data_IF_456482690382
#
_entry.id   IF_456482690382
#
_cell.length_a   1.000
_cell.length_b   1.000
_cell.length_c   1.000
_cell.angle_alpha   90.00
_cell.angle_beta   90.00
_cell.angle_gamma   90.00
#
_symmetry.space_group_name_H-M   'P 1'
#
loop_
_entity.id
_entity.type
_entity.pdbx_description
1 polymer ?
#
# COMPACT_ATOMS: atom_id res chain seq x y z
N UNK A 1 28.46 -16.63 -14.73
CA UNK A 1 27.39 -15.72 -15.00
C UNK A 1 25.75 -16.16 -15.26
N UNK A 2 25.34 -17.02 -16.40
CA UNK A 2 24.37 -17.33 -16.46
C UNK A 2 23.34 -18.38 -15.15
N UNK A 3 24.34 -19.02 -14.43
CA UNK A 3 24.14 -19.58 -13.08
C UNK A 3 23.51 -18.44 -11.76
N UNK A 4 24.37 -18.04 -11.92
CA UNK A 4 24.21 -17.05 -10.83
C UNK A 4 22.70 -15.38 -10.94
N UNK A 5 22.54 -15.64 -12.15
CA UNK A 5 21.31 -14.83 -13.20
C UNK A 5 19.71 -15.98 -12.54
N UNK A 6 20.21 -17.59 -13.11
CA UNK A 6 18.79 -18.38 -12.92
C UNK A 6 18.49 -18.21 -11.23
N UNK A 7 19.88 -18.33 -10.03
CA UNK A 7 19.15 -18.61 -8.56
C UNK A 7 19.09 -17.17 -8.05
N UNK A 8 19.42 -15.99 -8.46
CA UNK A 8 18.70 -14.75 -8.55
C UNK A 8 17.42 -14.60 -8.44
N UNK A 9 16.92 -15.29 -10.16
CA UNK A 9 15.53 -15.33 -10.67
C UNK A 9 14.63 -16.30 -9.58
N UNK A 10 15.07 -16.90 -9.51
CA UNK A 10 14.44 -18.60 -8.58
C UNK A 10 14.19 -18.17 -7.17
N UNK A 11 15.02 -16.92 -6.73
CA UNK A 11 14.89 -17.12 -5.48
C UNK A 11 13.87 -15.77 -5.45
N UNK A 12 14.07 -14.69 -5.89
CA UNK A 12 13.02 -13.30 -6.40
C UNK A 12 11.32 -14.06 -6.51
N UNK A 13 11.29 -15.13 -7.16
CA UNK A 13 10.16 -15.66 -7.57
C UNK A 13 9.45 -16.31 -6.34
N UNK A 14 10.38 -17.04 -5.47
CA UNK A 14 10.57 -18.22 -4.16
C UNK A 14 9.77 -16.64 -3.10
N UNK A 15 10.52 -15.71 -2.96
CA UNK A 15 10.19 -14.38 -1.87
C UNK A 15 8.90 -14.33 -2.47
N UNK A 16 8.61 -13.65 -3.62
CA UNK A 16 7.31 -13.30 -3.74
C UNK A 16 6.20 -14.26 -3.45
N UNK A 17 6.46 -15.34 -3.62
CA UNK A 17 5.45 -16.34 -3.13
C UNK A 17 5.36 -16.69 -1.76
N UNK A 18 6.26 -16.09 -1.12
CA UNK A 18 6.24 -16.23 0.40
C UNK A 18 5.24 -14.84 0.85
N UNK A 19 5.92 -13.72 -0.25
CA UNK A 19 4.97 -12.33 0.60
C UNK A 19 3.94 -12.55 0.05
N UNK A 20 3.00 -13.40 -0.91
CA UNK A 20 1.65 -13.49 -1.06
C UNK A 20 1.13 -14.95 -0.25
N UNK A 21 1.82 -16.02 0.44
CA UNK A 21 1.25 -16.53 1.28
C UNK A 21 1.21 -15.82 2.70
N UNK A 22 2.09 -14.62 2.75
CA UNK A 22 2.08 -13.38 4.18
C UNK A 22 0.78 -13.00 4.04
N UNK A 23 0.54 -12.29 2.88
CA UNK A 23 -1.08 -11.46 2.76
C UNK A 23 -2.11 -12.78 3.07
N UNK A 24 -1.89 -13.59 2.35
CA UNK A 24 -2.89 -14.73 2.54
C UNK A 24 -3.29 -14.93 4.38
N UNK A 25 -2.15 -15.27 4.67
CA UNK A 25 -1.92 -15.33 6.09
C UNK A 25 -2.60 -14.04 7.37
N UNK A 26 -2.27 -13.44 6.65
CA UNK A 26 -3.13 -11.69 7.38
C UNK A 26 -4.70 -11.45 6.87
N UNK A 27 -5.22 -12.32 6.18
CA UNK A 27 -6.46 -12.24 5.46
C UNK A 27 -6.94 -11.17 4.50
N UNK A 28 -5.75 -10.93 3.49
CA UNK A 28 -5.97 -10.00 2.77
C UNK A 28 -6.00 -10.66 1.81
N UNK A 29 -5.58 -11.85 1.30
CA UNK A 29 -6.23 -12.80 -0.15
C UNK A 29 -6.96 -13.73 0.60
N UNK A 30 -8.22 -14.23 0.47
CA UNK A 30 -9.09 -15.35 0.54
C UNK A 30 -9.08 -15.76 -0.29
N UNK A 31 -8.20 -16.70 -1.07
CA UNK A 31 -8.36 -17.40 -2.13
C UNK A 31 -6.41 -17.21 -2.49
N UNK A 32 -6.32 -18.90 -2.74
CA UNK A 32 -4.95 -19.43 -3.03
C UNK A 32 -4.44 -18.65 -4.39
N UNK A 33 -3.52 -17.93 -4.31
CA UNK A 33 -2.27 -17.01 -5.66
C UNK A 33 -0.32 -16.86 -5.04
N UNK A 34 -0.79 -17.75 -6.13
CA UNK A 34 0.74 -18.51 -6.34
C UNK A 34 1.62 -17.83 -8.16
N UNK A 35 2.53 -17.58 -7.70
CA UNK A 35 3.23 -17.54 -9.32
C UNK A 35 4.48 -18.14 -9.43
N UNK A 36 4.26 -18.58 -10.28
CA UNK A 36 5.94 -19.96 -11.00
C UNK A 36 6.29 -19.20 -11.76
N UNK A 37 7.94 -19.80 -11.53
CA UNK A 37 8.85 -19.40 -12.70
C UNK A 37 8.75 -20.24 -14.08
N UNK A 38 7.77 -21.09 -14.42
CA UNK A 38 7.61 -21.51 -15.84
C UNK A 38 6.35 -21.89 -15.89
N UNK A 39 4.60 -21.20 -15.50
CA UNK A 39 4.20 -21.08 -15.25
C UNK A 39 2.96 -19.93 -15.51
N UNK A 40 3.42 -19.01 -14.96
CA UNK A 40 3.32 -17.98 -14.82
C UNK A 40 2.34 -17.84 -13.26
N UNK A 41 1.56 -16.80 -13.51
CA UNK A 41 0.32 -16.70 -12.14
C UNK A 41 -0.66 -17.75 -12.19
N UNK A 42 -0.75 -18.26 -11.21
CA UNK A 42 -2.03 -19.76 -10.87
C UNK A 42 -2.89 -19.11 -9.66
N UNK A 43 -3.82 -18.93 -10.10
CA UNK A 43 -5.10 -18.36 -9.47
C UNK A 43 -5.87 -19.29 -9.12
N UNK A 44 -5.92 -20.09 -7.78
CA UNK A 44 -7.44 -20.76 -7.52
C UNK A 44 -8.48 -20.75 -7.57
N UNK A 45 -9.81 -21.20 -6.91
CA UNK A 45 -10.89 -20.79 -6.56
C UNK A 45 -11.15 -20.26 -4.82
N UNK A 46 -12.03 -19.56 -4.89
CA UNK A 46 -12.32 -19.46 -3.45
C UNK A 46 -12.75 -20.37 -2.58
N UNK A 47 -12.05 -20.99 -1.71
CA UNK A 47 -12.46 -22.19 -0.46
C UNK A 47 -12.76 -21.73 0.72
N UNK A 48 -13.42 -21.86 1.42
CA UNK A 48 -13.83 -22.12 3.05
C UNK A 48 -11.86 -22.38 3.44
N UNK A 49 -10.78 -23.11 3.10
CA UNK A 49 -10.02 -23.25 3.88
C UNK A 49 -9.09 -22.29 3.52
N UNK A 50 -9.35 -21.29 2.72
CA UNK A 50 -8.68 -19.82 2.74
C UNK A 50 -8.90 -18.74 3.33
N UNK A 51 -10.46 -19.26 3.56
CA UNK A 51 -11.05 -17.70 4.45
C UNK A 51 -10.89 -18.07 6.01
N UNK A 52 -10.37 -19.11 6.38
CA UNK A 52 -9.90 -19.51 8.04
C UNK A 52 -8.78 -18.62 8.42
N UNK A 53 -7.79 -18.01 7.82
CA UNK A 53 -7.29 -16.86 8.29
C UNK A 53 -7.75 -15.41 7.72
N UNK A 54 -8.46 -15.22 7.67
CA UNK A 54 -9.46 -13.74 8.03
C UNK A 54 -10.57 -14.01 8.95
N UNK A 55 -11.11 -15.41 9.24
CA UNK A 55 -11.68 -15.81 10.36
C UNK A 55 -11.16 -15.10 11.52
N UNK A 56 -9.49 -16.07 11.80
CA UNK A 56 -8.54 -15.87 12.43
C UNK A 56 -8.05 -14.58 13.07
N UNK A 57 -7.95 -13.57 12.12
CA UNK A 57 -8.12 -12.29 11.82
C UNK A 57 -8.88 -11.59 12.65
N UNK A 58 -10.26 -11.75 12.06
CA UNK A 58 -11.54 -11.46 13.26
C UNK A 58 -11.68 -11.73 14.13
N UNK A 59 -11.53 -12.53 14.94
CA UNK A 59 -11.52 -13.58 15.86
C UNK A 59 -9.86 -12.59 17.21
N UNK A 60 -8.99 -12.30 16.08
CA UNK A 60 -8.32 -11.40 16.61
C UNK A 60 -8.30 -9.92 17.27
N UNK A 61 -8.64 -9.60 16.29
CA UNK A 61 -9.60 -8.08 16.53
C UNK A 61 -10.60 -7.84 17.62
N UNK A 62 -11.64 -8.65 17.87
CA UNK A 62 -12.23 -8.86 18.82
C UNK A 62 -11.41 -9.04 20.40
N UNK A 63 -11.01 -10.29 20.20
CA UNK A 63 -9.98 -10.00 21.06
C UNK A 63 -8.72 -8.95 21.87
N UNK A 64 -8.39 -8.43 20.69
CA UNK A 64 -7.72 -7.37 21.05
C UNK A 64 -8.93 -6.07 21.44
N UNK A 65 -10.23 -5.78 21.36
CA UNK A 65 -10.71 -5.16 21.76
C UNK A 65 -11.28 -5.29 23.17
N UNK A 66 -11.75 -7.11 23.78
CA UNK A 66 -12.26 -7.49 24.53
C UNK A 66 -10.80 -7.43 25.34
N UNK A 67 -9.63 -7.39 25.59
CA UNK A 67 -8.40 -7.41 26.11
C UNK A 67 -8.23 -6.37 26.77
N UNK A 68 -8.52 -4.81 26.02
CA UNK A 68 -8.29 -3.14 26.17
C UNK A 68 -9.05 -2.72 26.86
N UNK A 69 -10.69 -3.47 26.93
CA UNK A 69 -11.68 -3.34 27.70
C UNK A 69 -11.28 -3.78 29.08
N UNK A 70 -10.80 -5.48 29.27
CA UNK A 70 -10.90 -5.59 30.24
C UNK A 70 -9.12 -4.77 30.90
N UNK A 71 -8.56 -4.04 30.21
CA UNK A 71 -7.11 -3.47 30.99
C UNK A 71 -7.46 -2.20 31.41
N UNK A 72 -9.22 -1.83 30.83
CA UNK A 72 -8.75 -0.23 30.86
C UNK A 72 -8.56 0.78 31.94
N UNK A 73 -8.59 0.10 32.95
CA UNK A 73 -7.80 1.01 34.15
C UNK A 73 -6.43 1.09 33.62
N UNK A 74 -5.71 0.00 33.98
CA UNK A 74 -4.18 -0.20 33.29
C UNK A 74 -3.73 1.54 31.72
N UNK A 75 -4.72 1.10 30.80
CA UNK A 75 -4.67 1.55 29.87
C UNK A 75 -4.87 3.36 29.95
N UNK A 76 -5.87 3.31 30.76
CA UNK A 76 -6.58 5.39 31.33
C UNK A 76 -6.56 5.46 32.60
N UNK A 77 -6.37 5.02 33.76
CA UNK A 77 -6.69 5.56 35.10
C UNK A 77 -5.18 6.20 35.24
N UNK A 78 -5.36 7.43 36.17
CA UNK A 78 -4.28 8.37 36.09
C UNK A 78 -4.24 9.29 34.96
N UNK A 79 -4.78 9.37 34.12
CA UNK A 79 -4.50 10.59 32.76
C UNK A 79 -5.23 11.33 33.30
N UNK A 80 -4.86 12.54 32.81
CA UNK A 80 -5.58 14.02 32.70
C UNK A 80 -6.37 13.07 31.55
N UNK A 81 -7.85 14.46 31.14
CA UNK A 81 -8.82 13.85 30.18
C UNK A 81 -8.27 13.84 28.99
N UNK A 82 -6.72 14.83 28.76
CA UNK A 82 -6.59 14.92 27.13
C UNK A 82 -5.77 14.18 26.68
N UNK A 83 -4.90 13.27 27.84
CA UNK A 83 -3.99 12.26 27.58
C UNK A 83 -4.73 10.86 27.58
N UNK A 84 -5.99 10.90 28.04
CA UNK A 84 -6.49 9.73 28.03
C UNK A 84 -7.57 9.57 26.64
N UNK A 85 -8.21 10.63 26.03
CA UNK A 85 -8.38 10.80 25.05
C UNK A 85 -7.64 10.81 23.74
N UNK A 86 -6.45 11.17 24.26
CA UNK A 86 -4.95 10.76 22.98
C UNK A 86 -5.03 9.38 23.06
N UNK A 87 -4.86 9.09 23.43
CA UNK A 87 -4.42 7.22 23.65
C UNK A 87 -5.74 6.52 23.50
N UNK A 88 -6.62 7.04 24.04
CA UNK A 88 -8.14 6.23 23.32
C UNK A 88 -8.38 6.01 21.87
N UNK A 89 -8.24 7.43 21.47
CA UNK A 89 -8.39 7.94 19.55
C UNK A 89 -7.31 6.94 18.82
N UNK A 90 -6.29 6.88 19.57
CA UNK A 90 -4.99 6.09 18.77
C UNK A 90 -5.28 4.74 18.97
N UNK A 91 -6.03 3.82 19.62
CA UNK A 91 -6.30 2.66 19.90
C UNK A 91 -7.53 2.37 18.69
N UNK A 92 -8.43 3.42 19.24
CA UNK A 92 -9.43 3.35 18.35
C UNK A 92 -9.77 3.45 16.92
N UNK A 93 -8.97 4.08 16.04
CA UNK A 93 -8.68 4.69 15.28
C UNK A 93 -7.47 2.96 14.60
N UNK A 94 -6.87 3.23 15.33
CA UNK A 94 -6.00 1.71 14.86
C UNK A 94 -6.70 0.40 14.39
N UNK A 95 -7.75 0.27 15.53
CA UNK A 95 -8.78 -0.94 15.94
C UNK A 95 -9.88 -0.92 14.42
N UNK A 96 -10.68 0.64 14.05
CA UNK A 96 -11.45 0.79 12.98
C UNK A 96 -10.71 0.36 11.97
N UNK A 97 -9.05 0.40 11.44
CA UNK A 97 -8.59 0.55 10.43
C UNK A 97 -8.42 -1.30 9.36
N UNK A 98 -8.34 -1.71 11.21
CA UNK A 98 -8.40 -3.12 11.20
C UNK A 98 -9.68 -3.76 10.39
N UNK A 99 -10.70 -3.54 11.29
CA UNK A 99 -12.09 -3.80 11.05
C UNK A 99 -12.59 -2.94 9.19
N UNK A 100 -12.05 -2.22 9.15
CA UNK A 100 -12.34 -1.69 7.93
C UNK A 100 -11.86 -2.31 6.39
N UNK A 101 -9.88 -2.90 6.67
CA UNK A 101 -9.31 -3.62 6.26
C UNK A 101 -9.61 -4.97 5.89
N UNK A 102 -9.57 -5.91 7.06
CA UNK A 102 -10.98 -6.81 7.04
C UNK A 102 -12.39 -6.81 6.12
N UNK A 103 -13.21 -5.55 6.35
CA UNK A 103 -14.35 -5.95 5.34
C UNK A 103 -13.80 -5.73 3.79
N UNK A 104 -13.16 -4.99 3.45
CA UNK A 104 -12.73 -4.38 1.95
C UNK A 104 -11.88 -5.65 1.48
N UNK A 105 -11.34 -6.90 2.44
CA UNK A 105 -10.97 -8.02 1.94
C UNK A 105 -12.00 -9.14 1.91
N UNK A 106 -12.88 -8.87 2.74
CA UNK A 106 -13.81 -10.16 2.45
C UNK A 106 -15.10 -9.86 1.63
N UNK A 107 -15.56 -8.34 1.83
CA UNK A 107 -16.43 -7.92 0.56
C UNK A 107 -15.90 -7.35 -0.84
N UNK A 108 -14.53 -7.32 -1.01
CA UNK A 108 -13.52 -7.04 -2.42
C UNK A 108 -13.17 -8.42 -3.00
N UNK A 109 -13.65 -9.42 -2.33
CA UNK A 109 -12.81 -10.69 -2.37
C UNK A 109 -13.25 -10.82 -4.15
N UNK A 110 -14.53 -10.73 -4.91
CA UNK A 110 -14.52 -10.62 -6.15
C UNK A 110 -13.71 -9.75 -7.44
N UNK A 111 -13.39 -8.48 -6.58
CA UNK A 111 -13.02 -7.55 -6.91
C UNK A 111 -11.66 -8.09 -7.15
N UNK A 112 -11.33 -8.16 -6.03
CA UNK A 112 -9.82 -8.94 -6.05
C UNK A 112 -9.10 -9.76 -6.87
N UNK A 113 -9.98 -10.68 -6.63
CA UNK A 113 -9.70 -12.11 -7.39
C UNK A 113 -9.74 -11.53 -9.15
N UNK A 114 -10.72 -10.92 -9.64
CA UNK A 114 -10.85 -9.87 -11.48
C UNK A 114 -9.55 -9.07 -11.05
N UNK A 115 -8.79 -8.49 -10.32
CA UNK A 115 -7.80 -7.70 -10.84
C UNK A 115 -6.04 -8.53 -11.13
N UNK A 116 -6.55 -10.17 -10.47
CA UNK A 116 -5.21 -10.94 -10.72
C UNK A 116 -5.43 -11.64 -12.06
N UNK A 117 -6.55 -12.18 -12.25
CA UNK A 117 -7.03 -12.85 -13.41
C UNK A 117 -7.06 -11.83 -14.96
N UNK A 118 -6.99 -10.56 -14.59
CA UNK A 118 -7.01 -9.79 -15.94
C UNK A 118 -5.47 -9.66 -16.13
N UNK A 119 -4.58 -9.30 -15.02
CA UNK A 119 -2.98 -9.36 -14.83
C UNK A 119 -2.69 -10.73 -16.12
N UNK A 120 -3.17 -11.45 -15.26
CA UNK A 120 -3.05 -12.77 -15.94
C UNK A 120 -3.39 -13.15 -17.42
N UNK A 121 -4.69 -13.22 -17.77
CA UNK A 121 -5.38 -12.82 -19.11
C UNK A 121 -4.66 -11.75 -19.82
N UNK A 122 -4.18 -10.48 -19.36
CA UNK A 122 -3.13 -9.52 -20.00
C UNK A 122 -1.72 -10.15 -20.35
N UNK A 123 -1.33 -10.95 -19.80
CA UNK A 123 0.12 -11.76 -19.85
C UNK A 123 0.16 -12.69 -20.82
N UNK A 124 -1.15 -13.83 -20.78
CA UNK A 124 -0.97 -14.59 -21.68
C UNK A 124 -1.30 -13.91 -22.83
N UNK A 125 -1.90 -13.37 -23.32
CA UNK A 125 -2.15 -12.92 -24.85
C UNK A 125 -0.92 -12.06 -25.56
N UNK A 126 0.02 -11.68 -24.37
CA UNK A 126 1.00 -11.04 -24.86
C UNK A 126 2.49 -11.59 -24.39
N UNK A 127 2.13 -13.01 -24.12
CA UNK A 127 3.81 -13.65 -24.10
C UNK A 127 4.70 -13.48 -22.85
N UNK A 128 3.99 -12.82 -21.75
CA UNK A 128 4.74 -12.29 -20.54
C UNK A 128 4.12 -12.56 -18.96
N UNK A 129 4.93 -12.02 -18.18
CA UNK A 129 4.56 -13.00 -16.84
C UNK A 129 3.58 -12.55 -15.99
N UNK A 130 3.42 -10.89 -15.74
CA UNK A 130 2.41 -10.94 -15.13
C UNK A 130 1.94 -9.15 -15.86
N UNK A 131 0.91 -9.23 -16.14
CA UNK A 131 0.12 -8.33 -17.19
C UNK A 131 0.86 -7.77 -18.45
N UNK A 132 1.84 -6.50 -18.41
CA UNK A 132 2.56 -6.50 -19.72
C UNK A 132 4.13 -6.82 -19.26
N UNK A 133 4.42 -7.50 -18.18
CA UNK A 133 6.09 -7.36 -17.58
C UNK A 133 6.56 -8.72 -17.80
N UNK A 134 8.05 -8.51 -18.75
CA UNK A 134 8.51 -9.77 -19.09
C UNK A 134 8.98 -10.18 -17.68
N UNK A 135 9.66 -11.64 -17.54
CA UNK A 135 10.38 -12.03 -16.28
C UNK A 135 11.38 -10.88 -15.95
N UNK A 136 12.39 -10.64 -16.34
CA UNK A 136 13.64 -9.87 -15.75
C UNK A 136 12.89 -8.56 -15.27
N UNK A 137 12.36 -7.83 -16.30
CA UNK A 137 11.57 -7.09 -15.53
C UNK A 137 10.24 -6.68 -14.25
N UNK A 138 10.22 -8.17 -14.41
CA UNK A 138 9.55 -8.19 -12.72
C UNK A 138 10.68 -8.51 -11.79
N UNK A 139 11.34 -9.39 -12.14
CA UNK A 139 12.50 -10.06 -10.96
C UNK A 139 13.08 -8.25 -10.31
N UNK A 140 12.99 -7.08 -11.48
CA UNK A 140 13.55 -6.34 -11.36
C UNK A 140 12.61 -5.01 -9.95
N UNK A 141 11.30 -5.41 -10.34
CA UNK A 141 10.63 -4.45 -9.48
C UNK A 141 10.11 -5.08 -8.20
N UNK A 142 10.08 -6.68 -7.92
CA UNK A 142 10.11 -7.17 -6.86
C UNK A 142 11.54 -7.26 -5.98
N UNK A 143 12.85 -7.20 -6.50
CA UNK A 143 13.87 -6.76 -5.89
C UNK A 143 13.90 -5.33 -5.26
N UNK A 144 13.01 -4.46 -6.25
CA UNK A 144 13.30 -3.14 -5.57
C UNK A 144 11.75 -3.66 -4.16
N UNK A 145 10.90 -3.65 -4.63
CA UNK A 145 9.66 -3.98 -3.25
C UNK A 145 10.53 -4.51 -2.32
N UNK A 146 10.85 -5.57 -2.04
CA UNK A 146 11.67 -6.54 -1.18
C UNK A 146 12.50 -5.44 -0.26
N UNK A 147 13.42 -4.50 -1.12
CA UNK A 147 13.96 -3.57 -0.72
C UNK A 147 13.18 -2.93 0.25
N UNK A 148 12.00 -1.91 -0.44
CA UNK A 148 11.25 -1.39 0.47
C UNK A 148 10.96 -1.99 1.78
N UNK A 149 10.55 -3.10 1.55
CA UNK A 149 9.62 -4.12 2.88
C UNK A 149 11.05 -4.34 3.92
N UNK A 150 12.05 -4.85 3.42
CA UNK A 150 13.41 -4.60 4.43
C UNK A 150 13.97 -3.82 5.29
N UNK A 151 14.06 -2.54 4.83
CA UNK A 151 13.96 -1.26 5.41
C UNK A 151 13.00 -0.84 6.47
N UNK A 152 11.62 -0.99 6.21
CA UNK A 152 9.99 -1.19 7.00
C UNK A 152 10.30 -1.80 7.78
N UNK A 153 10.57 -2.78 7.85
CA UNK A 153 10.53 -4.25 8.63
C UNK A 153 11.87 -4.14 9.61
N UNK A 154 12.55 -3.20 9.09
CA UNK A 154 13.96 -3.13 9.74
C UNK A 154 13.88 -1.87 10.81
N UNK A 155 13.16 -1.02 10.28
CA UNK A 155 12.84 0.45 11.52
C UNK A 155 11.82 -0.05 12.35
N UNK A 156 10.96 -0.93 11.55
CA UNK A 156 10.03 -1.12 12.78
C UNK A 156 10.37 -1.63 13.94
N UNK A 157 10.88 -3.34 13.50
CA UNK A 157 11.73 -4.26 14.46
C UNK A 157 12.76 -3.08 15.41
N UNK A 158 13.49 -2.15 14.89
CA UNK A 158 14.24 -1.58 15.79
C UNK A 158 13.66 -0.57 16.46
N UNK A 159 12.67 -0.26 15.71
CA UNK A 159 11.43 0.52 17.47
C UNK A 159 10.80 -0.46 18.18
N UNK A 160 10.34 -1.35 18.25
CA UNK A 160 9.70 -2.66 18.71
C UNK A 160 10.79 -3.14 19.63
N UNK A 161 12.00 -3.26 19.14
CA UNK A 161 13.27 -3.69 20.00
C UNK A 161 13.35 -2.66 21.16
N UNK A 162 13.40 -1.53 20.66
CA UNK A 162 13.55 -0.36 21.76
C UNK A 162 12.68 -0.05 22.76
N UNK A 163 11.20 -0.09 22.47
CA UNK A 163 9.89 0.26 22.84
C UNK A 163 10.37 -1.44 23.99
N UNK A 164 10.57 -2.59 23.83
CA UNK A 164 10.54 -3.50 24.71
C UNK A 164 11.12 -3.75 25.83
N UNK A 165 12.55 -2.92 25.54
CA UNK A 165 13.64 -2.46 26.78
C UNK A 165 13.58 -1.67 27.40
N UNK A 166 13.16 -0.09 26.27
CA UNK A 166 12.91 0.76 27.06
C UNK A 166 11.17 0.92 27.98
N UNK A 167 10.53 0.49 27.72
CA UNK A 167 9.51 0.52 28.52
C UNK A 167 9.10 -0.40 29.75
N UNK A 168 9.09 0.26 31.02
CA UNK A 168 9.22 -0.37 32.29
C UNK A 168 8.41 -1.74 32.23
N UNK A 169 8.31 -2.81 32.50
CA UNK A 169 7.26 -3.99 32.67
C UNK A 169 6.10 -3.46 33.52
N UNK A 170 4.92 -3.82 33.41
CA UNK A 170 3.94 -3.41 33.68
C UNK A 170 3.80 -2.31 34.11
N UNK A 171 4.01 -1.49 33.20
CA UNK A 171 3.49 0.54 33.38
C UNK A 171 2.75 0.56 32.48
N UNK A 172 2.23 1.95 32.43
CA UNK A 172 0.77 2.37 31.88
C UNK A 172 1.40 2.23 29.96
N UNK A 173 2.99 2.79 30.13
CA UNK A 173 3.38 2.91 28.60
C UNK A 173 3.25 1.42 27.97
N UNK A 174 3.48 0.25 28.94
CA UNK A 174 3.86 -0.82 28.28
C UNK A 174 2.40 -1.41 27.94
N UNK A 175 1.82 -1.63 29.08
CA UNK A 175 -0.03 -1.91 28.21
C UNK A 175 -0.30 -1.19 27.12
N UNK A 176 -0.33 0.34 27.13
CA UNK A 176 -0.87 1.21 25.81
C UNK A 176 0.34 0.43 24.34
N UNK A 177 1.58 0.48 24.46
CA UNK A 177 1.86 -0.23 23.53
C UNK A 177 2.15 -1.84 23.06
N UNK A 178 1.51 -2.52 24.30
CA UNK A 178 0.99 -3.84 23.58
C UNK A 178 -0.07 -3.86 23.06
N UNK A 179 -0.84 -2.96 23.45
CA UNK A 179 -2.59 -3.33 22.92
C UNK A 179 -2.51 -2.60 21.74
N UNK A 180 -1.62 -1.48 21.47
CA UNK A 180 -1.43 -1.46 19.83
C UNK A 180 -0.53 -2.19 18.89
N UNK A 181 0.11 -2.91 19.20
CA UNK A 181 0.96 -3.43 18.52
C UNK A 181 0.36 -4.02 17.13
N UNK A 182 -0.86 -4.76 17.23
CA UNK A 182 -1.45 -5.42 16.31
C UNK A 182 -2.12 -4.98 15.52
N UNK A 183 -2.90 -4.07 16.11
CA UNK A 183 -3.46 -3.03 15.06
C UNK A 183 -2.48 -1.95 14.00
N UNK A 184 -1.44 -1.64 14.78
CA UNK A 184 -0.31 -1.47 13.66
C UNK A 184 0.39 -1.80 12.70
N UNK A 185 0.49 -3.17 13.36
CA UNK A 185 1.41 -4.46 12.30
C UNK A 185 0.55 -4.50 11.41
N UNK A 186 -1.46 -4.76 11.82
CA UNK A 186 -2.32 -4.79 10.19
C UNK A 186 -2.18 -3.62 9.19
N UNK A 187 -2.25 -2.25 10.15
CA UNK A 187 -2.29 -0.78 9.37
C UNK A 187 -0.39 -1.20 8.50
N UNK A 188 -0.06 -1.32 9.02
CA UNK A 188 1.34 -1.50 8.23
C UNK A 188 1.66 -2.68 6.88
N UNK A 189 1.03 -3.44 7.42
CA UNK A 189 1.16 -4.57 6.26
C UNK A 189 -0.07 -4.45 4.88
N UNK A 190 -0.87 -3.51 5.19
CA UNK A 190 -1.69 -2.78 4.39
C UNK A 190 -1.17 -2.00 3.61
N UNK A 191 -0.54 -1.13 4.09
CA UNK A 191 0.37 -0.35 3.71
C UNK A 191 1.37 -1.02 2.86
N UNK A 192 2.16 -2.02 2.81
CA UNK A 192 2.76 -2.92 2.16
C UNK A 192 2.13 -3.66 1.13
N UNK A 193 0.79 -3.82 1.04
CA UNK A 193 0.36 -4.60 0.19
C UNK A 193 -0.37 -3.84 -0.83
N UNK A 194 -0.19 -2.52 -0.13
CA UNK A 194 -1.07 -1.59 -1.45
C UNK A 194 -0.27 -1.48 -2.25
N UNK A 195 1.31 -1.03 -1.63
CA UNK A 195 2.56 -0.56 -2.22
C UNK A 195 3.02 -1.46 -3.17
N UNK A 196 2.49 -2.97 -2.91
CA UNK A 196 2.84 -3.81 -4.28
C UNK A 196 1.92 -3.56 -5.58
N UNK A 197 0.91 -3.24 -5.02
CA UNK A 197 0.17 -2.99 -6.55
C UNK A 197 0.52 -1.73 -7.14
N UNK A 198 0.73 -0.47 -6.67
CA UNK A 198 1.13 0.72 -6.97
C UNK A 198 2.11 0.21 -7.55
N UNK A 199 3.29 -0.52 -7.51
CA UNK A 199 4.98 -0.88 -7.97
C UNK A 199 4.36 -1.55 -9.55
N UNK A 200 3.39 -2.75 -9.58
CA UNK A 200 2.68 -3.45 -10.62
C UNK A 200 2.58 -2.71 -11.07
N UNK A 201 1.45 -2.00 -11.28
CA UNK A 201 0.76 -1.17 -12.01
C UNK A 201 2.01 0.31 -13.00
N UNK A 202 2.80 0.74 -12.11
CA UNK A 202 3.53 1.71 -12.43
C UNK A 202 4.75 1.11 -13.89
N UNK A 203 5.13 -0.29 -12.94
CA UNK A 203 5.99 -1.24 -14.19
C UNK A 203 4.91 -1.47 -15.73
N UNK A 204 3.51 -2.02 -15.37
CA UNK A 204 2.99 -1.97 -16.38
C UNK A 204 2.77 -0.94 -17.32
N UNK A 205 2.35 0.48 -16.87
CA UNK A 205 2.58 2.05 -17.41
C UNK A 205 3.69 2.00 -18.13
N UNK A 206 5.13 1.58 -17.69
CA UNK A 206 6.11 1.83 -18.45
C UNK A 206 6.29 0.86 -19.29
N UNK A 207 6.16 -0.38 -19.58
CA UNK A 207 5.90 -1.60 -20.64
C UNK A 207 5.13 -0.64 -21.69
N UNK A 208 3.68 -0.39 -21.55
CA UNK A 208 2.99 0.33 -22.27
C UNK A 208 4.01 1.55 -22.82
N UNK A 209 4.83 2.43 -22.02
CA UNK A 209 5.35 3.45 -22.72
C UNK A 209 6.29 3.49 -23.63
N UNK A 210 7.01 1.97 -23.64
CA UNK A 210 8.46 1.20 -24.10
C UNK A 210 7.49 0.82 -25.55
N UNK A 211 6.81 0.23 -25.71
CA UNK A 211 6.14 -0.49 -26.76
C UNK A 211 5.59 0.45 -27.73
N UNK A 212 4.71 1.44 -26.80
CA UNK A 212 4.40 2.98 -27.43
C UNK A 212 5.64 3.85 -28.70
N UNK A 213 6.47 3.93 -27.88
CA UNK A 213 8.15 4.57 -28.38
C UNK A 213 8.29 3.63 -29.40
N UNK A 214 8.61 1.66 -29.32
CA UNK A 214 8.70 1.06 -30.40
C UNK A 214 7.87 1.50 -31.63
N UNK A 215 7.05 1.37 -31.46
CA UNK A 215 5.67 2.32 -32.48
C UNK A 215 6.22 2.74 -33.87
N UNK A 216 6.82 3.75 -33.08
CA UNK A 216 7.16 5.51 -33.69
C UNK A 216 8.24 5.18 -34.38
N UNK A 217 8.90 3.91 -34.51
CA UNK A 217 10.12 3.41 -35.37
C UNK A 217 9.59 2.72 -36.11
N UNK A 218 8.48 2.02 -36.48
CA UNK A 218 8.22 0.71 -37.12
C UNK A 218 7.11 1.04 -37.55
N UNK A 219 5.91 1.49 -37.60
CA UNK A 219 5.16 2.47 -38.26
C UNK A 219 3.54 1.84 -38.67
N UNK A 220 3.52 0.68 -37.43
CA UNK A 220 2.48 -0.40 -37.95
C UNK A 220 0.83 0.16 -37.10
N UNK A 221 -0.16 0.23 -37.87
CA UNK A 221 -1.06 0.58 -37.48
C UNK A 221 -1.70 -0.31 -36.06
N UNK A 222 -2.12 -1.51 -37.02
CA UNK A 222 -3.00 -2.77 -36.21
C UNK A 222 -2.18 -2.33 -34.49
N UNK A 223 -0.79 -2.18 -34.61
CA UNK A 223 0.13 -2.35 -33.10
C UNK A 223 -0.71 -0.91 -32.49
N UNK A 224 -1.38 -0.15 -33.05
CA UNK A 224 -1.57 0.68 -31.99
C UNK A 224 -3.38 0.96 -31.09
N UNK A 225 -3.51 -0.05 -32.10
CA UNK A 225 -5.03 -0.49 -31.68
C UNK A 225 -4.92 -1.57 -30.42
N UNK A 226 -4.11 -1.94 -30.78
CA UNK A 226 -4.16 -3.57 -29.64
C UNK A 226 -3.34 -2.61 -28.14
N UNK A 227 -2.43 -1.71 -28.83
CA UNK A 227 -1.87 -0.44 -27.25
C UNK A 227 -2.67 0.52 -26.84
N UNK A 228 -3.78 0.88 -27.32
CA UNK A 228 -5.39 1.18 -26.98
C UNK A 228 -5.54 0.55 -26.19
N UNK A 229 -5.99 -0.78 -26.79
CA UNK A 229 -7.25 -1.77 -26.17
C UNK A 229 -6.20 -2.54 -24.82
N UNK A 230 -4.78 -2.52 -24.60
CA UNK A 230 -3.59 -2.97 -23.39
C UNK A 230 -3.94 -1.70 -22.34
N UNK A 231 -4.00 -0.69 -22.31
CA UNK A 231 -4.38 0.62 -21.79
C UNK A 231 -5.41 0.64 -21.14
N UNK A 232 -7.23 0.16 -22.34
CA UNK A 232 -8.28 -0.64 -21.53
C UNK A 232 -7.81 -1.28 -20.23
N UNK A 233 -7.76 -2.30 -20.31
CA UNK A 233 -7.46 -3.15 -19.19
C UNK A 233 -6.25 -2.97 -17.95
N UNK A 234 -5.48 -2.02 -18.31
CA UNK A 234 -4.60 -1.60 -17.04
C UNK A 234 -5.56 -0.75 -16.25
N UNK A 235 -6.09 0.25 -17.28
CA UNK A 235 -7.20 1.07 -16.48
C UNK A 235 -8.39 0.32 -15.48
N UNK A 236 -8.74 -0.53 -16.05
CA UNK A 236 -9.97 -1.42 -15.51
C UNK A 236 -9.22 -2.05 -14.09
N UNK A 237 -8.00 -2.70 -14.11
CA UNK A 237 -7.28 -3.42 -13.20
C UNK A 237 -6.84 -2.22 -12.11
N UNK A 238 -7.04 -0.77 -12.36
CA UNK A 238 -6.85 0.31 -11.33
C UNK A 238 -7.50 1.11 -10.75
N UNK A 239 -8.94 0.61 -11.32
CA UNK A 239 -10.28 0.74 -10.84
C UNK A 239 -10.50 -0.37 -9.83
N UNK A 240 -10.25 -1.30 -10.53
CA UNK A 240 -10.27 -2.41 -9.16
C UNK A 240 -9.75 -2.74 -8.08
N UNK A 241 -8.11 -2.20 -8.41
CA UNK A 241 -7.13 -1.74 -7.42
C UNK A 241 -7.73 -0.29 -6.37
N UNK A 242 -8.26 0.42 -7.09
CA UNK A 242 -8.64 1.73 -6.56
C UNK A 242 -10.02 1.39 -5.49
N UNK A 243 -11.16 0.98 -6.26
CA UNK A 243 -12.06 0.00 -5.21
C UNK A 243 -12.11 -0.49 -4.18
N UNK A 244 -11.05 -2.01 -4.43
CA UNK A 244 -10.54 -2.35 -3.06
C UNK A 244 -10.03 -2.33 -2.05
N UNK A 245 -9.54 -0.92 -2.72
CA UNK A 245 -8.24 -0.68 -1.35
C UNK A 245 -9.09 1.15 -0.75
N UNK A 246 -9.58 1.41 -1.72
CA UNK A 246 -10.74 2.92 -1.45
C UNK A 246 -11.01 2.87 0.19
N UNK A 247 -11.49 2.32 0.69
CA UNK A 247 -11.71 2.88 2.41
C UNK A 247 -10.70 2.66 3.56
N UNK A 248 -10.21 1.25 2.96
CA UNK A 248 -9.58 0.87 4.23
C UNK A 248 -8.02 1.67 4.03
N UNK A 249 -7.56 1.87 2.64
CA UNK A 249 -6.15 3.00 2.17
C UNK A 249 -6.94 4.42 3.07
N UNK A 250 -7.73 4.73 2.81
CA UNK A 250 -8.22 6.27 3.53
C UNK A 250 -8.09 6.13 4.97
N UNK A 251 -8.75 5.23 5.73
CA UNK A 251 -8.62 4.71 6.58
C UNK A 251 -7.41 4.67 7.22
N UNK A 252 -6.56 3.54 6.68
CA UNK A 252 -5.16 3.42 7.05
C UNK A 252 -4.01 4.72 6.98
N UNK A 253 -4.37 5.53 5.83
CA UNK A 253 -3.83 7.00 5.63
C UNK A 253 -4.45 7.98 7.07
N UNK A 254 -5.49 7.72 7.64
CA UNK A 254 -5.65 8.59 8.78
C UNK A 254 -5.44 7.79 9.91
N UNK A 255 -5.07 6.54 10.26
CA UNK A 255 -4.84 5.91 11.61
C UNK A 255 -3.46 6.49 11.23
N UNK A 256 -2.24 6.38 10.24
CA UNK A 256 -0.89 6.84 10.11
C UNK A 256 -1.00 8.63 10.51
N UNK A 257 -1.96 9.05 10.15
CA UNK A 257 -1.83 10.43 10.87
C UNK A 257 -2.60 10.69 11.79
N UNK A 258 -3.06 10.09 12.47
CA UNK A 258 -3.57 9.88 13.88
C UNK A 258 -2.26 9.43 14.80
N UNK A 259 -1.43 8.44 14.52
CA UNK A 259 -0.22 7.89 15.06
C UNK A 259 1.02 9.26 15.18
N UNK A 260 1.24 9.31 14.01
CA UNK A 260 2.21 10.69 14.06
C UNK A 260 1.74 12.13 14.92
N UNK A 261 0.43 12.31 14.75
CA UNK A 261 -0.09 13.68 15.46
C UNK A 261 -0.14 13.37 17.36
N UNK A 262 -0.55 12.08 17.54
CA UNK A 262 -0.88 11.48 18.60
C UNK A 262 0.81 11.11 19.59
N UNK A 263 1.92 10.98 18.84
CA UNK A 263 3.16 11.00 18.79
C UNK A 263 3.75 12.18 19.26
N UNK A 264 3.48 13.26 18.86
CA UNK A 264 4.00 14.64 18.77
C UNK A 264 3.29 15.02 19.63
N UNK A 265 1.72 14.83 20.23
CA UNK A 265 1.15 15.24 21.34
C UNK A 265 2.69 14.78 22.89
N UNK A 266 2.68 13.51 22.33
CA UNK A 266 2.97 13.13 23.82
C UNK A 266 4.56 13.37 24.38
N UNK A 267 5.55 13.81 22.57
CA UNK A 267 6.71 13.94 23.13
C UNK A 267 6.58 16.04 23.24
N UNK A 268 5.60 15.91 23.11
CA UNK A 268 5.26 17.70 23.61
C UNK A 268 4.82 17.77 24.92
N UNK A 269 3.63 16.96 25.37
CA UNK A 269 3.43 16.91 27.22
C UNK A 269 4.67 16.32 27.97
N UNK A 270 5.42 15.20 27.43
CA UNK A 270 6.85 15.02 28.20
C UNK A 270 7.42 15.86 28.29
N UNK A 271 8.22 16.73 27.09
CA UNK A 271 8.78 17.68 27.30
C UNK A 271 8.48 18.81 28.12
N UNK A 272 7.27 18.93 28.25
CA UNK A 272 6.56 20.38 29.27
C UNK A 272 6.85 20.01 30.41
N UNK A 273 6.35 18.07 31.00
CA UNK A 273 6.77 17.70 32.57
C UNK A 273 7.86 17.27 32.85
N UNK A 274 8.83 17.49 31.95
CA UNK A 274 10.76 17.55 32.03
C UNK A 274 10.41 15.68 32.59
N UNK A 275 9.15 15.04 31.89
CA UNK A 275 9.17 13.78 32.04
C UNK A 275 10.56 12.96 31.10
N UNK A 276 11.22 11.99 32.22
CA UNK A 276 12.34 11.11 31.20
C UNK A 276 11.84 10.30 30.12
N UNK A 277 13.13 9.94 29.81
CA UNK A 277 12.38 8.68 28.41
C UNK A 277 11.78 9.58 26.91
N UNK A 278 12.01 10.84 26.34
CA UNK A 278 11.10 11.56 25.18
C UNK A 278 11.98 11.21 24.01
N UNK A 279 13.02 10.32 24.19
CA UNK A 279 13.86 10.04 23.70
C UNK A 279 13.40 8.44 22.89
N UNK A 280 12.40 7.93 23.22
CA UNK A 280 11.96 6.89 23.63
C UNK A 280 10.81 6.71 22.73
N UNK A 281 9.76 8.23 23.21
CA UNK A 281 9.28 8.17 22.47
C UNK A 281 9.20 9.17 20.65
N UNK A 282 10.08 9.96 21.19
CA UNK A 282 10.80 10.13 19.61
C UNK A 282 10.96 8.65 18.65
N UNK A 283 11.56 7.86 19.20
CA UNK A 283 11.29 6.85 18.14
C UNK A 283 10.16 6.28 17.60
N UNK A 284 9.27 6.10 18.10
CA UNK A 284 7.95 5.51 17.85
C UNK A 284 7.45 6.68 16.90
N UNK A 285 7.75 7.57 16.36
CA UNK A 285 7.37 8.47 15.35
C UNK A 285 8.11 8.61 13.93
N UNK A 286 9.12 7.37 14.23
CA UNK A 286 9.88 7.00 12.79
C UNK A 286 9.05 6.17 11.40
N UNK A 287 8.75 5.01 12.05
CA UNK A 287 8.35 3.90 11.28
C UNK A 287 7.15 4.63 10.07
N UNK A 288 6.05 4.78 10.53
CA UNK A 288 4.70 5.68 10.08
C UNK A 288 5.19 6.99 8.80
N UNK A 289 5.78 7.64 9.13
CA UNK A 289 6.68 8.16 8.25
C UNK A 289 7.49 7.64 7.06
N UNK A 290 8.53 6.51 7.50
CA UNK A 290 9.42 6.02 6.30
C UNK A 290 8.17 5.52 5.77
N UNK A 291 7.31 4.20 6.14
CA UNK A 291 6.11 3.83 5.09
C UNK A 291 5.36 4.58 4.02
N UNK A 292 5.06 5.77 4.83
CA UNK A 292 4.10 6.95 4.02
C UNK A 292 5.24 7.71 3.02
N UNK A 293 6.42 7.86 3.17
CA UNK A 293 7.58 8.18 2.29
C UNK A 293 7.51 6.95 1.03
N UNK A 294 7.72 5.77 1.40
CA UNK A 294 7.63 4.83 0.27
C UNK A 294 6.72 4.87 -0.49
N UNK A 295 5.73 5.05 -0.05
CA UNK A 295 4.51 5.09 -0.74
C UNK A 295 3.98 6.35 -1.90
N UNK A 296 4.18 7.69 -1.28
CA UNK A 296 4.44 8.82 -2.02
C UNK A 296 5.97 8.62 -3.01
N UNK A 297 6.77 8.22 -2.55
CA UNK A 297 7.85 7.75 -3.87
C UNK A 297 6.99 7.07 -5.24
N UNK A 298 6.52 5.97 -4.50
CA UNK A 298 5.77 5.04 -5.37
C UNK A 298 4.76 5.68 -6.26
N UNK A 299 3.71 6.47 -5.56
CA UNK A 299 2.54 7.49 -6.39
C UNK A 299 3.33 7.99 -7.18
N UNK A 300 4.50 8.44 -7.04
CA UNK A 300 5.40 9.91 -7.84
C UNK A 300 5.74 9.19 -9.09
N UNK A 301 6.21 8.02 -8.78
CA UNK A 301 6.93 7.46 -9.70
C UNK A 301 5.53 6.42 -10.95
N UNK A 302 4.91 6.19 -10.65
CA UNK A 302 3.17 5.34 -11.16
C UNK A 302 2.77 7.16 -11.80
N UNK A 303 2.80 8.06 -11.37
CA UNK A 303 2.61 9.88 -12.10
C UNK A 303 3.18 9.84 -13.15
N UNK A 304 4.44 9.63 -12.69
CA UNK A 304 5.39 10.28 -14.02
C UNK A 304 5.71 8.92 -14.98
N UNK A 305 5.30 7.61 -14.70
CA UNK A 305 4.99 6.70 -16.10
C UNK A 305 3.96 6.53 -16.43
N UNK A 306 2.52 6.84 -16.16
CA UNK A 306 1.55 8.08 -16.56
C UNK A 306 1.63 8.94 -17.58
N UNK A 307 2.32 10.30 -16.56
CA UNK A 307 3.04 11.55 -17.84
C UNK A 307 3.47 10.87 -19.14
N UNK A 308 4.67 9.67 -18.69
CA UNK A 308 5.74 9.71 -19.64
C UNK A 308 4.69 8.73 -21.29
N UNK A 309 3.48 7.96 -20.98
CA UNK A 309 2.43 7.40 -21.62
C UNK A 309 2.06 8.62 -22.54
N UNK A 310 1.20 9.51 -21.94
CA UNK A 310 1.11 10.52 -22.64
C UNK A 310 1.80 11.38 -23.31
N UNK A 311 2.92 11.90 -22.86
CA UNK A 311 4.32 11.90 -23.70
C UNK A 311 4.42 12.00 -24.96
N UNK A 312 4.50 10.73 -24.82
CA UNK A 312 4.96 9.37 -26.16
C UNK A 312 4.20 9.35 -26.89
N UNK A 313 2.57 9.89 -26.61
CA UNK A 313 1.65 9.93 -27.90
C UNK A 313 1.70 10.86 -28.62
N UNK A 314 1.66 12.43 -27.45
CA UNK A 314 1.74 13.53 -28.13
C UNK A 314 3.27 13.20 -28.91
N UNK A 315 4.13 12.91 -28.88
CA UNK A 315 5.66 12.74 -29.51
C UNK A 315 5.46 12.12 -31.13
N UNK A 316 4.52 11.52 -31.37
CA UNK A 316 4.90 10.36 -32.00
C UNK A 316 4.21 10.61 -33.44
N UNK A 317 5.32 11.07 -34.29
CA UNK A 317 5.12 11.59 -35.57
C UNK A 317 4.18 10.83 -36.35
N UNK A 318 2.61 10.79 -36.62
CA UNK A 318 2.16 10.83 -37.58
C UNK A 318 1.63 11.15 -38.95
N UNK A 319 2.62 12.75 -39.10
CA UNK A 319 2.13 13.55 -40.70
C UNK A 319 2.09 13.05 -41.83
N UNK A 320 2.43 11.09 -42.52
CA UNK A 320 2.46 10.72 -43.50
C UNK A 320 0.92 9.52 -43.35
N UNK A 321 0.38 9.60 -42.29
CA UNK A 321 -0.62 8.75 -41.71
C UNK A 321 -1.69 8.75 -41.11
N UNK A 322 -2.78 9.16 -41.94
CA UNK A 322 -4.36 10.11 -41.69
C UNK A 322 -4.77 9.12 -40.32
N UNK A 323 -4.98 7.51 -40.63
CA UNK A 323 -5.46 6.76 -40.01
C UNK A 323 -5.00 6.61 -38.26
N UNK A 324 -3.09 6.66 -38.44
CA UNK A 324 -2.65 7.00 -37.25
C UNK A 324 -3.13 8.04 -36.81
N UNK A 325 -3.03 9.15 -36.82
CA UNK A 325 -3.80 10.55 -36.42
C UNK A 325 -4.71 10.15 -35.92
N UNK A 326 -5.89 9.69 -36.60
CA UNK A 326 -6.62 9.17 -36.15
C UNK A 326 -7.11 8.82 -34.94
N UNK A 327 -6.25 7.18 -34.78
CA UNK A 327 -5.92 6.60 -34.00
C UNK A 327 -5.15 6.77 -32.71
N UNK A 328 -4.17 7.96 -32.53
CA UNK A 328 -3.82 8.73 -31.82
C UNK A 328 -4.74 9.72 -31.55
N UNK A 329 -5.30 10.33 -31.62
CA UNK A 329 -5.98 11.22 -31.31
C UNK A 329 -7.55 10.26 -30.40
N UNK A 330 -7.63 9.37 -30.74
CA UNK A 330 -8.77 8.72 -30.16
C UNK A 330 -8.42 8.42 -28.72
N UNK A 331 -6.68 7.66 -28.88
CA UNK A 331 -6.29 7.25 -27.89
C UNK A 331 -5.95 8.27 -26.63
N UNK A 332 -5.55 9.55 -27.60
CA UNK A 332 -5.06 10.86 -26.13
C UNK A 332 -6.53 11.15 -25.61
N UNK A 333 -7.64 11.04 -26.15
CA UNK A 333 -9.08 10.78 -25.50
C UNK A 333 -9.14 10.28 -24.46
N UNK A 334 -9.00 9.15 -24.98
CA UNK A 334 -8.95 8.13 -23.89
C UNK A 334 -8.28 8.21 -22.36
N UNK A 335 -7.12 8.52 -22.76
CA UNK A 335 -6.13 8.96 -21.82
C UNK A 335 -6.81 10.17 -20.70
N UNK A 336 -7.27 11.43 -21.88
CA UNK A 336 -7.84 12.35 -20.80
C UNK A 336 -9.22 11.92 -20.12
N UNK A 337 -9.48 11.17 -20.45
CA UNK A 337 -11.40 10.98 -20.03
C UNK A 337 -10.95 9.95 -18.69
N UNK A 338 -9.84 8.69 -18.91
CA UNK A 338 -9.97 7.94 -18.05
C UNK A 338 -8.72 7.70 -17.84
N UNK A 339 -7.89 8.64 -17.14
CA UNK A 339 -6.66 8.68 -16.74
C UNK A 339 -6.68 7.70 -15.73
N UNK A 340 -5.30 7.07 -15.78
CA UNK A 340 -5.04 6.34 -14.78
C UNK A 340 -4.43 7.06 -13.54
N UNK A 341 -5.30 6.89 -12.35
CA UNK A 341 -5.14 7.34 -11.20
C UNK A 341 -4.93 6.59 -10.00
N UNK A 342 -4.36 6.84 -9.00
CA UNK A 342 -4.36 6.59 -7.74
C UNK A 342 -4.88 7.18 -6.51
N UNK A 343 -6.55 6.75 -6.48
CA UNK A 343 -7.69 7.12 -5.49
C UNK A 343 -8.21 6.65 -4.91
N UNK A 344 -8.26 7.11 -3.00
CA UNK A 344 -9.11 6.11 -2.43
C UNK A 344 -10.73 6.42 -2.74
N UNK A 345 -11.33 5.29 -3.32
CA UNK A 345 -12.64 5.76 -4.15
C UNK A 345 -13.14 7.08 -4.00
N UNK A 346 -12.24 7.76 -4.89
CA UNK A 346 -12.43 9.46 -4.86
C UNK A 346 -12.29 10.55 -3.70
N UNK A 347 -12.18 9.76 -2.71
CA UNK A 347 -11.86 10.67 -1.08
C UNK A 347 -11.28 11.67 -1.01
N UNK A 348 -9.62 11.06 -1.71
CA UNK A 348 -8.16 11.75 -2.02
C UNK A 348 -7.45 11.02 -3.08
N UNK A 349 -6.88 11.81 -3.72
CA UNK A 349 -5.88 11.35 -4.60
C UNK A 349 -4.46 10.91 -3.90
N UNK A 350 -3.95 10.14 -4.20
CA UNK A 350 -2.30 9.80 -3.76
C UNK A 350 -1.41 10.61 -4.47
N UNK A 351 -1.32 11.77 -3.53
CA UNK A 351 -0.11 12.74 -4.68
C UNK A 351 0.32 13.43 -3.06
N UNK A 352 1.29 14.42 -4.20
CA UNK A 352 2.01 15.46 -2.72
C UNK A 352 1.19 16.13 -1.92
N UNK A 353 0.34 16.42 -2.58
CA UNK A 353 -0.51 17.35 -1.76
C UNK A 353 -1.23 16.82 -0.50
N UNK A 354 -1.75 15.36 -0.70
CA UNK A 354 -1.62 14.69 0.64
C UNK A 354 -0.71 14.82 1.59
N UNK A 355 0.76 15.04 1.32
CA UNK A 355 1.68 15.50 2.84
C UNK A 355 1.68 16.71 3.16
N UNK A 356 1.41 17.71 2.31
CA UNK A 356 0.88 18.85 2.69
C UNK A 356 -0.32 19.06 3.84
N UNK A 357 -1.23 18.49 2.75
CA UNK A 357 -2.57 18.34 3.86
C UNK A 357 -2.62 17.25 5.33
N UNK A 358 -1.59 16.26 5.45
CA UNK A 358 -1.41 15.72 6.74
C UNK A 358 -0.38 16.39 7.85
N UNK A 359 0.43 17.12 6.94
CA UNK A 359 1.35 18.66 7.95
C UNK A 359 0.73 19.31 8.65
N UNK A 360 -0.44 19.98 8.01
CA UNK A 360 -1.56 21.32 8.52
C UNK A 360 -2.86 20.78 9.41
N UNK A 361 -2.90 18.97 9.13
CA UNK A 361 -4.01 18.35 10.04
C UNK A 361 -3.14 18.27 11.53
N UNK A 362 -2.01 17.89 11.45
CA UNK A 362 -1.05 17.20 12.53
C UNK A 362 -0.98 18.42 13.72
N UNK A 363 -0.32 19.67 12.41
CA UNK A 363 -0.47 21.06 13.47
C UNK A 363 -1.37 21.71 13.53
N UNK A 364 -2.32 21.08 13.37
CA UNK A 364 -4.16 21.63 13.98
C UNK A 364 -4.33 20.99 15.28
N UNK A 365 -4.13 19.54 15.06
CA UNK A 365 -4.58 18.17 16.19
C UNK A 365 -3.62 19.11 17.46
N UNK A 366 -2.57 18.94 17.14
CA UNK A 366 -1.30 19.25 18.38
C UNK A 366 -1.64 20.73 18.85
N UNK A 367 -2.00 21.62 17.88
CA UNK A 367 -2.28 22.81 18.50
C UNK A 367 -3.50 22.92 19.44
N UNK A 368 -4.33 22.15 19.11
CA UNK A 368 -5.62 21.96 19.86
C UNK A 368 -5.76 21.81 21.26
N UNK A 369 -5.06 20.61 21.20
CA UNK A 369 -4.52 19.29 22.46
C UNK A 369 -3.60 19.64 23.27
N UNK A 370 -2.48 20.87 22.77
CA UNK A 370 -2.32 21.57 23.34
C UNK A 370 -2.57 22.73 23.89
N UNK A 371 -3.17 23.73 23.71
CA UNK A 371 -4.35 24.75 24.14
C UNK A 371 -5.37 23.71 25.42
N UNK A 372 -5.91 23.12 24.81
CA UNK A 372 -7.18 21.73 26.37
C UNK A 372 -6.07 21.23 27.50
N UNK A 373 -5.20 21.27 26.83
CA UNK A 373 -4.44 20.64 28.10
C UNK A 373 -3.53 21.89 29.10
N UNK A 374 -3.59 23.38 28.51
CA UNK A 374 -3.36 24.26 30.17
C UNK A 374 -4.61 24.56 30.41
#
# INVERSE_FOLDING_TARGET
>A
MAFLERMVISSCFGVFSCFLVLFQLIGFLNFPLALHQTTGLTIGEHSWSSSIWWIIQLALTVLSALSAKHNYNNLFNGLLLTDAMNNYFKFVFGLLTVCVTLADSWFGIETHRSIWIRYRELATRNETFLGLIGKTQLVRVLVRFYVAVLVIVAVCAFVEFKMYYGVGYGSQWHYFWTHNMYPYTISHFRHVYHLLHIMLMETNLRQLQHRLGNLQTFGETECMEAYRAMYGELWQINEGINELFGFSQALNVACSFAQIAFDIYWIYAMWITDLKDIELQMYCLIPTPVIIGFLMHAAKSYLLAMNAVEATLLDMNCREDLRMDQLRYVFLTQLRRTRIRLTAKGIFDFDYTLIRKLVTVILTYVIIFTEMAR
#
